data_IF_499802117019
#
_entry.id   IF_499802117019
#
_cell.length_a   1.000
_cell.length_b   1.000
_cell.length_c   1.000
_cell.angle_alpha   90.00
_cell.angle_beta   90.00
_cell.angle_gamma   90.00
#
_symmetry.space_group_name_H-M   'P 1'
#
loop_
_entity.id
_entity.type
_entity.pdbx_description
1 polymer ?
#
# COMPACT_ATOMS: atom_id res chain seq x y z
N UNK A 1 32.47 53.78 -7.96
CA UNK A 1 32.63 52.18 -8.39
C UNK A 1 32.12 51.25 -7.42
N UNK A 2 30.81 51.54 -7.03
CA UNK A 2 29.97 50.82 -6.04
C UNK A 2 28.82 50.49 -5.92
N UNK A 3 28.21 50.78 -7.76
CA UNK A 3 26.89 50.54 -7.57
C UNK A 3 26.43 49.83 -9.03
N UNK A 4 27.32 49.04 -9.54
CA UNK A 4 27.41 47.55 -10.33
C UNK A 4 27.20 46.38 -9.52
N UNK A 5 27.39 46.31 -8.27
CA UNK A 5 27.48 44.56 -7.35
C UNK A 5 25.94 44.60 -7.03
N UNK A 6 25.12 45.66 -6.84
CA UNK A 6 23.77 45.55 -6.52
C UNK A 6 22.78 45.31 -7.79
N UNK A 7 23.13 45.38 -8.60
CA UNK A 7 22.38 44.70 -9.29
C UNK A 7 22.60 43.30 -10.24
N UNK A 8 23.78 42.97 -10.06
CA UNK A 8 24.30 41.13 -10.42
C UNK A 8 23.71 41.21 -9.48
N UNK A 9 23.77 41.15 -7.73
CA UNK A 9 23.11 40.30 -6.66
C UNK A 9 21.32 40.75 -7.33
N UNK A 10 20.38 41.13 -7.74
CA UNK A 10 19.40 41.23 -7.78
C UNK A 10 18.66 40.46 -9.12
N UNK A 11 19.72 40.18 -10.10
CA UNK A 11 19.33 39.15 -11.17
C UNK A 11 19.99 37.96 -10.81
N UNK A 12 21.13 37.86 -9.84
CA UNK A 12 21.22 36.05 -9.89
C UNK A 12 20.16 36.29 -8.47
N UNK A 13 19.24 36.85 -8.23
CA UNK A 13 18.24 36.35 -7.03
C UNK A 13 17.28 35.58 -7.82
N UNK A 14 17.00 36.73 -9.33
CA UNK A 14 15.84 36.40 -10.18
C UNK A 14 15.67 35.47 -10.97
N UNK A 15 17.50 34.71 -11.11
CA UNK A 15 17.88 33.92 -12.31
C UNK A 15 17.09 32.30 -11.06
N UNK A 16 17.25 32.48 -9.86
CA UNK A 16 17.27 31.24 -9.32
C UNK A 16 15.66 30.73 -9.21
N UNK A 17 14.59 31.60 -9.76
CA UNK A 17 13.47 31.03 -9.71
C UNK A 17 12.68 30.43 -10.96
N UNK A 18 13.48 29.59 -11.53
CA UNK A 18 12.84 28.53 -12.39
C UNK A 18 13.35 27.25 -12.09
N UNK A 19 12.84 26.61 -11.25
CA UNK A 19 12.52 24.99 -11.64
C UNK A 19 10.86 25.11 -10.64
N UNK A 20 9.74 25.48 -10.74
CA UNK A 20 8.78 25.89 -10.38
C UNK A 20 8.05 25.00 -11.17
N UNK A 21 7.87 23.28 -10.81
CA UNK A 21 7.02 21.88 -11.26
C UNK A 21 5.81 22.82 -11.01
N UNK A 22 4.74 22.95 -12.21
CA UNK A 22 3.91 23.31 -12.32
C UNK A 22 3.02 22.40 -11.70
N UNK A 23 2.90 21.90 -10.89
CA UNK A 23 1.58 20.76 -10.03
C UNK A 23 -0.02 21.80 -10.17
N UNK A 24 -0.10 22.44 -11.18
CA UNK A 24 -1.52 22.57 -11.29
C UNK A 24 -2.43 21.55 -11.67
N UNK A 25 -3.16 21.28 -10.60
CA UNK A 25 -4.32 20.78 -10.36
C UNK A 25 -5.28 21.04 -9.73
N UNK A 26 -5.69 22.15 -9.76
CA UNK A 26 -6.76 22.68 -9.01
C UNK A 26 -7.91 21.81 -8.31
N UNK A 27 -7.64 21.19 -7.25
CA UNK A 27 -8.75 20.62 -6.51
C UNK A 27 -8.89 21.20 -4.94
N UNK A 28 -10.54 21.99 -4.98
CA UNK A 28 -10.53 22.60 -3.99
C UNK A 28 -11.46 21.82 -2.94
N UNK A 29 -10.58 20.96 -2.17
CA UNK A 29 -11.46 20.30 -1.33
C UNK A 29 -10.44 20.37 0.20
N UNK A 30 -10.35 20.75 1.22
CA UNK A 30 -9.85 21.10 2.09
C UNK A 30 -9.91 19.71 2.67
N UNK A 31 -8.56 19.22 3.20
CA UNK A 31 -7.99 18.68 3.99
C UNK A 31 -6.76 17.79 4.51
N UNK A 32 -6.13 17.57 4.16
CA UNK A 32 -4.57 17.46 4.06
C UNK A 32 -3.46 16.82 5.66
N UNK A 33 -3.47 15.67 5.77
CA UNK A 33 -2.31 15.14 6.11
C UNK A 33 -2.72 13.39 6.23
N UNK A 34 -1.84 12.67 5.91
CA UNK A 34 -0.86 11.48 5.88
C UNK A 34 0.88 11.49 6.21
N UNK A 35 0.99 12.71 7.46
CA UNK A 35 2.30 12.57 7.71
C UNK A 35 3.53 13.02 6.56
N UNK A 36 3.39 12.48 5.56
CA UNK A 36 4.62 13.03 4.58
C UNK A 36 4.14 13.89 3.41
N UNK A 37 2.84 14.61 3.45
CA UNK A 37 2.27 15.12 2.26
C UNK A 37 2.06 14.73 0.89
N UNK A 38 1.69 13.25 1.44
CA UNK A 38 0.91 12.48 0.30
C UNK A 38 -0.58 12.35 0.53
N UNK A 39 -1.59 12.55 -0.75
CA UNK A 39 -2.84 12.26 -0.58
C UNK A 39 -3.46 10.88 -0.74
N UNK A 40 -3.90 9.95 0.26
CA UNK A 40 -4.13 9.42 0.53
C UNK A 40 -5.20 8.78 0.15
N UNK A 41 -5.71 7.65 -0.21
CA UNK A 41 -7.20 7.05 -0.29
C UNK A 41 -7.16 5.86 0.32
N UNK A 42 -7.94 5.10 0.93
CA UNK A 42 -8.63 3.66 1.34
C UNK A 42 -9.20 3.21 0.35
N UNK A 43 -9.90 1.76 0.02
CA UNK A 43 -10.53 1.08 -0.45
C UNK A 43 -11.48 0.68 0.60
N UNK A 44 -12.62 1.07 0.91
CA UNK A 44 -13.21 0.23 2.38
C UNK A 44 -14.99 -0.55 1.79
N UNK A 45 -14.88 -1.49 1.64
CA UNK A 45 -16.45 -2.00 1.39
C UNK A 45 -17.60 -1.49 2.17
N UNK A 46 -17.47 -0.41 2.59
CA UNK A 46 -18.67 0.03 4.08
C UNK A 46 -18.00 1.09 3.97
N UNK A 47 -17.95 2.71 3.78
CA UNK A 47 -16.86 3.76 3.85
C UNK A 47 -18.27 4.12 5.68
N UNK A 48 -19.03 3.41 5.69
CA UNK A 48 -19.95 4.09 6.78
C UNK A 48 -19.78 3.64 8.31
N UNK A 49 -18.73 2.57 8.20
CA UNK A 49 -18.54 1.80 9.47
C UNK A 49 -17.92 2.91 10.23
N UNK A 50 -17.35 2.99 11.54
CA UNK A 50 -16.76 3.15 12.77
C UNK A 50 -15.09 3.44 12.11
N UNK A 51 -14.54 2.38 11.90
CA UNK A 51 -13.02 2.20 11.47
C UNK A 51 -12.65 2.97 10.13
N UNK A 52 -13.62 2.99 9.33
CA UNK A 52 -13.43 3.70 7.83
C UNK A 52 -13.54 5.51 8.22
N UNK A 53 -14.35 5.23 9.15
CA UNK A 53 -15.16 7.42 9.65
C UNK A 53 -14.01 7.22 10.27
N UNK A 54 -13.02 6.65 11.16
CA UNK A 54 -11.68 7.10 12.47
C UNK A 54 -10.68 7.29 10.81
N UNK A 55 -10.09 6.38 9.31
CA UNK A 55 -9.98 6.90 8.25
C UNK A 55 -10.18 8.62 7.68
N UNK A 56 -11.47 8.58 7.42
CA UNK A 56 -11.77 9.55 7.46
C UNK A 56 -11.55 11.20 7.85
N UNK A 57 -11.20 10.90 9.39
CA UNK A 57 -11.26 11.98 10.08
C UNK A 57 -10.03 12.55 10.85
N UNK A 58 -9.00 11.51 9.69
CA UNK A 58 -7.63 11.31 9.54
C UNK A 58 -7.09 12.10 8.40
N UNK A 59 -8.03 12.28 7.68
CA UNK A 59 -8.08 13.41 6.13
C UNK A 59 -7.70 12.30 4.88
N UNK A 60 -7.83 10.94 5.12
CA UNK A 60 -7.90 9.90 3.75
C UNK A 60 -9.32 9.89 3.21
N UNK A 61 -8.84 9.63 2.11
CA UNK A 61 -10.33 10.07 1.03
C UNK A 61 -10.98 8.13 0.98
N UNK A 62 -12.03 8.44 1.39
CA UNK A 62 -13.01 6.73 1.09
C UNK A 62 -13.43 6.98 -0.20
N UNK A 63 -12.72 5.39 -0.97
CA UNK A 63 -13.54 4.95 -1.57
C UNK A 63 -14.00 3.88 -1.31
N UNK A 64 -15.16 3.39 -2.16
CA UNK A 64 -16.05 2.23 -1.79
C UNK A 64 -16.05 1.14 -2.78
N UNK A 65 -15.41 0.15 -2.29
CA UNK A 65 -14.93 -0.88 -3.19
C UNK A 65 -14.31 -2.40 -2.87
N UNK A 66 -14.63 -3.32 -3.67
CA UNK A 66 -13.99 -4.93 -3.00
C UNK A 66 -12.64 -5.17 -4.27
N UNK A 67 -12.35 -6.36 -3.53
CA UNK A 67 -11.04 -6.71 -4.10
C UNK A 67 -11.45 -7.81 -5.43
N UNK A 68 -12.63 -8.15 -5.54
CA UNK A 68 -12.84 -8.82 -6.53
C UNK A 68 -13.48 -8.14 -7.55
N UNK A 69 -14.18 -7.13 -7.38
CA UNK A 69 -14.94 -5.61 -8.14
C UNK A 69 -13.99 -5.08 -8.94
N UNK A 70 -13.53 -5.18 -10.10
CA UNK A 70 -12.51 -4.60 -11.38
C UNK A 70 -12.98 -3.05 -11.50
N UNK A 71 -14.31 -3.07 -11.76
CA UNK A 71 -14.44 -1.66 -12.06
C UNK A 71 -14.35 -0.50 -10.41
N UNK A 72 -14.94 -0.86 -9.55
CA UNK A 72 -14.13 -0.22 -8.00
C UNK A 72 -12.64 -0.22 -7.51
N UNK A 73 -11.86 -0.97 -8.12
CA UNK A 73 -10.37 -0.82 -7.89
C UNK A 73 -10.13 0.05 -9.57
N UNK A 74 -10.16 0.19 -10.44
CA UNK A 74 -10.04 1.02 -11.64
C UNK A 74 -10.54 2.66 -10.93
N UNK A 75 -11.86 2.43 -9.83
CA UNK A 75 -12.29 3.89 -9.72
C UNK A 75 -11.64 4.56 -8.89
N UNK A 76 -11.17 3.46 -7.59
CA UNK A 76 -10.05 3.57 -6.67
C UNK A 76 -8.88 4.09 -6.88
N UNK A 77 -8.28 3.47 -8.26
CA UNK A 77 -7.05 3.91 -8.78
C UNK A 77 -6.45 5.10 -9.62
N UNK A 78 -8.16 5.65 -10.20
CA UNK A 78 -7.75 6.55 -11.05
C UNK A 78 -7.25 7.76 -10.37
N UNK A 79 -6.01 8.68 -10.87
CA UNK A 79 -5.00 9.32 -10.87
C UNK A 79 -4.21 9.14 -9.53
N UNK A 80 -3.98 7.81 -9.14
CA UNK A 80 -2.99 7.89 -7.87
C UNK A 80 -1.54 7.67 -8.40
N UNK A 81 -0.29 7.77 -8.22
CA UNK A 81 0.83 7.60 -8.47
C UNK A 81 1.29 6.08 -8.05
N UNK A 82 0.97 5.58 -6.64
CA UNK A 82 1.17 4.66 -6.12
C UNK A 82 -0.09 3.81 -5.85
N UNK A 83 0.08 2.28 -5.15
CA UNK A 83 -0.61 2.01 -4.63
C UNK A 83 -0.55 0.64 -3.83
N UNK A 84 -0.68 0.35 -2.79
CA UNK A 84 -0.06 -0.43 -1.34
C UNK A 84 -1.04 -1.67 -1.46
N UNK A 85 -1.10 -2.89 -1.56
CA UNK A 85 -1.60 -4.22 -1.68
C UNK A 85 -1.34 -5.56 -0.38
N UNK A 86 -2.19 -5.44 -0.05
CA UNK A 86 -2.54 -6.70 1.26
C UNK A 86 -3.74 -7.30 0.75
N UNK A 87 -3.70 -8.58 1.24
CA UNK A 87 -4.99 -9.50 0.53
C UNK A 87 -4.91 -9.78 2.38
N UNK A 88 -6.29 -10.55 2.80
CA UNK A 88 -6.27 -11.58 3.85
C UNK A 88 -6.91 -12.44 3.87
N UNK A 89 -5.75 -13.28 3.51
CA UNK A 89 -5.91 -15.27 3.29
C UNK A 89 -7.28 -15.57 4.05
N UNK A 90 -7.10 -15.26 5.60
CA UNK A 90 -8.18 -15.76 6.40
C UNK A 90 -9.61 -15.39 6.44
N UNK A 91 -9.60 -14.60 5.52
CA UNK A 91 -11.33 -14.11 5.81
C UNK A 91 -12.39 -15.55 5.30
N UNK A 92 -13.58 -15.03 5.35
CA UNK A 92 -14.43 -16.36 5.07
C UNK A 92 -14.42 -15.95 3.54
N UNK A 93 -14.06 -17.05 2.69
CA UNK A 93 -14.32 -16.79 0.88
C UNK A 93 -13.27 -16.16 0.50
N UNK A 94 -12.00 -16.19 1.00
CA UNK A 94 -10.81 -16.08 0.47
C UNK A 94 -10.30 -16.80 0.47
N UNK A 95 -9.41 -17.40 1.49
CA UNK A 95 -8.37 -18.41 1.10
C UNK A 95 -7.51 -18.45 -0.17
N UNK A 96 -6.72 -19.62 -0.53
CA UNK A 96 -5.72 -19.63 -1.23
C UNK A 96 -6.18 -19.44 -3.15
N UNK A 97 -7.29 -19.90 -3.13
CA UNK A 97 -7.80 -19.46 -4.50
C UNK A 97 -8.27 -17.53 -4.72
N UNK A 98 -8.81 -17.59 -3.72
CA UNK A 98 -9.48 -15.88 -3.70
C UNK A 98 -8.03 -14.96 -3.70
N UNK A 99 -7.65 -15.33 -2.46
CA UNK A 99 -6.00 -14.29 -2.04
C UNK A 99 -5.37 -14.06 -3.76
N UNK A 100 -5.44 -15.06 -4.08
CA UNK A 100 -4.36 -15.15 -5.75
C UNK A 100 -5.50 -14.66 -6.74
N UNK A 101 -6.63 -14.36 -6.80
CA UNK A 101 -7.57 -13.95 -7.51
C UNK A 101 -8.10 -12.31 -6.74
N UNK A 102 -7.70 -11.65 -5.82
CA UNK A 102 -7.85 -10.77 -5.26
C UNK A 102 -6.09 -9.83 -5.31
N UNK A 103 -5.19 -10.49 -5.56
CA UNK A 103 -3.83 -10.20 -5.64
C UNK A 103 -3.66 -9.51 -6.70
N UNK A 104 -4.06 -10.30 -8.11
CA UNK A 104 -3.68 -10.53 -9.45
C UNK A 104 -5.00 -9.19 -9.90
N UNK A 105 -6.25 -9.56 -9.79
CA UNK A 105 -7.29 -8.48 -10.01
C UNK A 105 -6.78 -6.90 -9.89
N UNK A 106 -6.31 -6.64 -8.44
CA UNK A 106 -5.84 -5.49 -8.12
C UNK A 106 -4.53 -5.23 -8.85
N UNK A 107 -3.85 -5.90 -9.23
CA UNK A 107 -2.57 -5.61 -10.45
C UNK A 107 -2.55 -5.42 -11.27
N UNK A 108 -3.82 -5.85 -12.42
CA UNK A 108 -4.29 -6.15 -13.29
C UNK A 108 -4.53 -4.32 -13.50
N UNK A 109 -5.65 -3.76 -12.29
CA UNK A 109 -6.58 -2.51 -12.06
C UNK A 109 -4.96 -1.82 -12.20
N UNK A 110 -3.96 -1.77 -11.09
CA UNK A 110 -2.97 -0.45 -11.12
C UNK A 110 -1.89 -0.19 -12.49
N UNK A 111 -2.41 -1.53 -12.83
CA UNK A 111 -1.54 -1.67 -14.95
C UNK A 111 -2.28 -0.61 -15.40
N UNK A 112 -3.26 -1.11 -15.68
CA UNK A 112 -4.75 -0.34 -16.81
C UNK A 112 -4.51 1.29 -16.14
N UNK A 113 -4.28 1.34 -14.82
CA UNK A 113 -4.34 3.25 -14.10
C UNK A 113 -3.19 3.77 -14.36
N UNK A 114 -1.86 3.12 -15.27
CA UNK A 114 -0.72 3.62 -15.20
C UNK A 114 -0.15 3.79 -13.68
N UNK A 115 -0.28 3.00 -12.72
CA UNK A 115 0.37 3.23 -11.76
C UNK A 115 2.04 3.55 -11.72
N UNK A 116 2.68 4.31 -11.32
CA UNK A 116 3.86 4.56 -11.11
C UNK A 116 4.91 3.75 -10.32
N UNK A 117 4.55 2.88 -9.39
CA UNK A 117 5.06 2.66 -8.31
C UNK A 117 4.01 1.46 -7.48
N UNK A 118 4.00 0.06 -7.65
CA UNK A 118 3.30 -0.42 -6.87
C UNK A 118 3.89 -1.38 -5.52
N UNK A 119 3.32 -1.23 -4.35
CA UNK A 119 3.89 -1.92 -2.94
C UNK A 119 3.03 -2.91 -2.47
N UNK A 120 3.96 -4.35 -2.71
CA UNK A 120 2.75 -5.55 -2.61
C UNK A 120 3.39 -6.00 -1.20
N UNK A 121 2.10 -6.96 -0.09
CA UNK A 121 2.78 -7.30 0.94
C UNK A 121 2.39 -8.92 0.88
N UNK A 122 4.08 -9.39 0.58
CA UNK A 122 4.28 -10.75 0.57
C UNK A 122 4.36 -11.60 2.13
N UNK A 123 5.31 -12.18 2.06
CA UNK A 123 5.56 -12.93 3.39
C UNK A 123 7.03 -13.72 3.25
N UNK A 124 7.72 -14.02 4.37
CA UNK A 124 9.12 -14.35 4.14
C UNK A 124 9.16 -15.29 3.91
N UNK A 125 10.41 -15.72 3.09
CA UNK A 125 10.26 -17.32 2.87
C UNK A 125 9.58 -17.57 1.50
N UNK A 126 8.43 -16.97 0.72
CA UNK A 126 7.44 -17.56 -0.25
C UNK A 126 8.38 -17.60 -1.03
N UNK A 127 8.90 -17.66 -2.05
CA UNK A 127 9.97 -18.32 -2.78
C UNK A 127 10.94 -19.37 -2.40
N UNK A 128 10.80 -19.98 -0.74
CA UNK A 128 11.12 -21.48 -0.56
C UNK A 128 10.46 -22.62 -0.76
N UNK A 129 9.48 -22.76 -1.30
CA UNK A 129 8.17 -23.63 -1.29
C UNK A 129 7.98 -24.73 -0.34
N UNK A 130 7.51 -23.99 0.98
CA UNK A 130 7.51 -24.32 2.27
C UNK A 130 6.45 -25.12 2.05
N UNK A 131 5.72 -25.36 1.15
CA UNK A 131 4.10 -26.22 1.30
C UNK A 131 3.22 -25.75 2.14
N UNK A 132 3.12 -24.14 2.49
CA UNK A 132 2.16 -23.47 2.84
C UNK A 132 1.41 -22.78 2.41
N UNK A 133 -0.08 -23.12 1.82
CA UNK A 133 -0.35 -22.58 0.97
C UNK A 133 -0.62 -21.15 1.12
N UNK A 134 -0.91 -20.12 2.08
CA UNK A 134 -0.91 -19.06 2.33
C UNK A 134 0.11 -18.61 1.76
N UNK A 135 1.55 -18.98 2.00
CA UNK A 135 2.87 -18.31 1.40
C UNK A 135 2.76 -18.60 -0.15
N UNK A 136 2.70 -19.71 -0.23
CA UNK A 136 2.28 -19.97 -2.11
C UNK A 136 1.45 -19.54 -2.40
N UNK A 137 0.38 -19.13 -2.36
CA UNK A 137 -0.36 -17.84 -3.13
C UNK A 137 0.00 -16.64 -3.30
N UNK A 138 0.96 -16.21 -2.11
CA UNK A 138 1.77 -15.14 -2.31
C UNK A 138 3.06 -14.87 -2.93
N UNK A 139 3.43 -16.05 -3.54
CA UNK A 139 4.70 -16.17 -4.13
C UNK A 139 4.41 -16.25 -5.60
N UNK A 140 2.73 -17.16 -6.08
CA UNK A 140 2.26 -16.68 -7.35
C UNK A 140 2.05 -14.97 -7.94
N UNK A 141 1.14 -14.70 -6.56
CA UNK A 141 0.78 -12.85 -7.02
C UNK A 141 2.31 -12.01 -7.41
N UNK A 142 3.71 -12.46 -6.21
CA UNK A 142 4.77 -12.14 -6.93
C UNK A 142 5.30 -12.43 -8.15
N UNK A 143 5.38 -13.49 -8.51
CA UNK A 143 5.29 -14.24 -10.00
C UNK A 143 4.91 -13.85 -11.28
N UNK A 144 3.28 -13.10 -10.50
CA UNK A 144 2.48 -12.18 -12.05
C UNK A 144 2.76 -11.15 -11.71
N UNK A 145 3.69 -10.36 -11.28
CA UNK A 145 3.65 -8.69 -11.35
C UNK A 145 4.86 -8.93 -11.99
N UNK A 146 5.71 -9.90 -11.92
CA UNK A 146 6.75 -9.39 -12.73
C UNK A 146 6.39 -10.11 -14.29
N UNK A 147 5.43 -10.98 -14.15
CA UNK A 147 4.55 -11.49 -15.75
C UNK A 147 4.38 -10.28 -16.47
N UNK A 148 3.42 -9.41 -15.54
CA UNK A 148 2.34 -8.26 -16.50
C UNK A 148 3.54 -7.05 -16.37
N UNK A 149 4.76 -7.21 -15.89
CA UNK A 149 5.57 -6.02 -16.35
C UNK A 149 5.38 -4.57 -15.42
N UNK A 150 4.53 -4.94 -14.03
CA UNK A 150 4.21 -3.76 -13.40
C UNK A 150 5.59 -3.34 -12.41
N UNK A 151 5.89 -2.03 -12.25
CA UNK A 151 6.70 -1.53 -11.64
C UNK A 151 6.40 -1.80 -10.38
N UNK A 152 7.20 -2.44 -9.50
CA UNK A 152 6.78 -2.79 -7.94
C UNK A 152 8.08 -2.74 -7.13
N UNK A 153 7.35 -2.70 -5.66
CA UNK A 153 8.14 -3.33 -4.29
C UNK A 153 7.64 -4.70 -4.13
N UNK A 154 8.42 -5.66 -2.81
CA UNK A 154 7.59 -6.69 -2.75
C UNK A 154 8.57 -6.67 -1.15
N UNK A 155 7.29 -6.58 0.00
CA UNK A 155 7.95 -6.51 1.24
C UNK A 155 7.47 -8.05 1.42
N UNK A 156 8.58 -8.60 2.27
CA UNK A 156 8.38 -9.91 2.80
C UNK A 156 8.58 -9.43 4.47
N UNK A 157 7.50 -9.69 5.17
CA UNK A 157 7.19 -9.69 6.56
C UNK A 157 7.36 -10.77 7.17
N UNK A 158 7.73 -11.15 8.21
CA UNK A 158 7.87 -12.20 9.14
C UNK A 158 7.09 -12.27 10.18
N UNK A 159 7.37 -13.13 10.68
CA UNK A 159 5.83 -13.18 12.22
C UNK A 159 5.86 -11.83 12.63
N UNK A 160 4.66 -11.46 12.80
CA UNK A 160 4.32 -9.75 13.50
C UNK A 160 4.70 -10.24 15.46
N UNK A 161 5.16 -9.37 15.54
CA UNK A 161 5.36 -9.37 17.25
C UNK A 161 3.70 -9.09 17.38
N UNK A 162 2.68 -8.40 16.97
CA UNK A 162 1.54 -8.13 17.50
C UNK A 162 0.83 -9.83 17.44
N UNK A 163 0.96 -10.68 17.22
CA UNK A 163 0.76 -12.21 17.32
C UNK A 163 0.69 -12.65 18.71
N UNK A 164 1.91 -12.31 19.41
CA UNK A 164 2.57 -12.61 20.22
C UNK A 164 1.29 -12.25 21.38
N UNK A 165 0.63 -11.18 20.96
CA UNK A 165 -1.11 -11.14 21.84
C UNK A 165 -1.72 -12.08 22.04
N UNK A 166 -2.12 -13.30 21.19
CA UNK A 166 -2.81 -14.49 21.20
C UNK A 166 -2.28 -15.32 21.96
N UNK A 167 -1.17 -15.38 22.61
CA UNK A 167 -0.52 -16.03 24.18
C UNK A 167 -0.26 -15.07 25.17
N UNK A 168 -0.48 -13.92 25.50
CA UNK A 168 -0.14 -13.02 26.29
C UNK A 168 -0.02 -13.28 27.47
N UNK A 169 -1.36 -14.48 27.86
CA UNK A 169 -1.14 -15.16 29.50
C UNK A 169 -0.16 -16.04 29.22
N UNK A 170 0.21 -16.78 28.48
CA UNK A 170 1.27 -18.00 28.56
C UNK A 170 2.72 -16.84 28.67
N UNK A 171 3.12 -15.61 27.92
CA UNK A 171 4.15 -15.37 27.95
C UNK A 171 4.12 -14.19 29.02
N UNK A 172 3.40 -13.98 29.43
CA UNK A 172 3.57 -13.25 30.79
C UNK A 172 3.72 -14.41 32.24
N UNK A 173 3.06 -15.73 31.82
CA UNK A 173 3.47 -16.59 33.10
C UNK A 173 5.46 -17.12 32.17
N UNK A 174 5.94 -16.12 31.68
CA UNK A 174 7.39 -17.14 31.75
C UNK A 174 7.23 -18.62 30.08
N UNK A 175 6.29 -18.46 29.61
CA UNK A 175 5.72 -19.85 28.77
C UNK A 175 5.38 -19.12 27.46
N UNK A 176 6.50 -19.64 26.38
CA UNK A 176 6.07 -19.19 24.54
C UNK A 176 5.58 -21.10 24.36
N UNK A 177 4.46 -20.72 24.19
CA UNK A 177 4.08 -22.22 23.30
C UNK A 177 3.96 -21.88 22.00
N UNK A 178 5.35 -22.73 21.49
CA UNK A 178 5.58 -22.51 20.11
C UNK A 178 4.08 -22.32 18.88
N UNK A 179 3.96 -21.55 17.89
CA UNK A 179 2.91 -21.57 16.77
C UNK A 179 4.12 -22.04 15.72
N UNK A 180 4.07 -23.92 15.96
CA UNK A 180 4.82 -24.43 14.95
C UNK A 180 5.33 -25.79 15.12
N UNK A 181 4.80 -26.89 14.44
CA UNK A 181 5.23 -28.50 14.54
C UNK A 181 5.84 -28.85 15.75
N UNK A 182 5.06 -29.56 16.54
CA UNK A 182 5.29 -30.48 17.54
C UNK A 182 7.33 -31.59 16.36
N UNK A 183 8.28 -31.37 17.53
CA UNK A 183 8.99 -32.58 16.92
C UNK A 183 8.10 -33.89 16.92
N UNK A 184 8.41 -34.68 16.54
CA UNK A 184 8.01 -36.29 16.68
C UNK A 184 8.56 -36.96 17.80
#
# INVERSE_FOLDING_TARGET
MWERDEKEKQQEQQSHSHHECHRSTRWRGSTVSVKDGWAVRALVRDPNKDKAQELANQGVELVQGDLYDRASLDDALRGAYGAFSVQNYWLPDVGYEGEIKQGKLFAEAAKGADIQHFVYTSVGAAHRGMGQKHFDSKWIIEQYLVEINLAHTILHPVAFMGNLNWSRAEISNGALKSFGTAPD
#
